data_IF_456356784571
#
_entry.id   IF_456356784571
#
_cell.length_a   1.000
_cell.length_b   1.000
_cell.length_c   1.000
_cell.angle_alpha   90.00
_cell.angle_beta   90.00
_cell.angle_gamma   90.00
#
_symmetry.space_group_name_H-M   'P 1'
#
loop_
_entity.id
_entity.type
_entity.pdbx_description
1 polymer ?
#
# COMPACT_ATOMS: atom_id res chain seq x y z
N UNK A 1 -34.17 24.11 -17.57
CA UNK A 1 -34.34 23.95 -16.70
C UNK A 1 -32.36 22.91 -16.02
N UNK A 2 -32.33 23.29 -15.18
CA UNK A 2 -31.00 22.17 -14.70
C UNK A 2 -30.84 20.84 -14.74
N UNK A 3 -30.04 19.94 -15.37
CA UNK A 3 -30.20 18.32 -15.39
C UNK A 3 -30.09 17.66 -14.49
N UNK A 4 -30.89 16.67 -14.04
CA UNK A 4 -31.22 15.77 -13.10
C UNK A 4 -29.54 15.50 -12.18
N UNK A 5 -29.68 15.83 -10.83
CA UNK A 5 -28.31 15.06 -10.07
C UNK A 5 -29.05 13.59 -9.96
N UNK A 6 -27.47 13.01 -10.73
CA UNK A 6 -27.65 11.19 -9.99
C UNK A 6 -27.23 10.85 -8.90
N UNK A 7 -27.97 10.62 -8.11
CA UNK A 7 -27.13 9.78 -6.59
C UNK A 7 -26.55 8.67 -6.54
N UNK A 8 -25.24 8.82 -5.77
CA UNK A 8 -24.50 7.95 -6.57
C UNK A 8 -24.84 7.14 -4.98
N UNK A 9 -24.34 5.12 -5.07
CA UNK A 9 -24.23 4.22 -4.35
C UNK A 9 -23.31 4.68 -3.51
N UNK A 10 -23.62 4.71 -1.69
CA UNK A 10 -22.35 4.21 -0.61
C UNK A 10 -22.21 2.75 -0.22
N UNK A 11 -20.39 2.66 0.07
CA UNK A 11 -20.19 1.49 0.78
C UNK A 11 -19.54 1.41 1.83
N UNK A 12 -19.32 0.75 2.62
CA UNK A 12 -18.74 0.51 4.13
C UNK A 12 -17.59 -0.45 3.22
N UNK A 13 -16.30 -0.08 4.10
CA UNK A 13 -15.57 -0.87 4.42
C UNK A 13 -14.62 -0.86 5.99
N UNK A 14 -13.65 -1.70 6.34
CA UNK A 14 -13.06 -1.53 7.65
C UNK A 14 -11.63 -1.68 6.69
N UNK A 15 -11.08 -0.49 7.61
CA UNK A 15 -9.77 -0.08 7.43
C UNK A 15 -8.89 -1.36 7.98
N UNK A 16 -8.15 -2.04 7.67
CA UNK A 16 -7.09 -3.21 8.21
C UNK A 16 -6.05 -2.97 9.21
N UNK A 17 -5.57 -1.39 9.00
CA UNK A 17 -4.67 -0.82 9.65
C UNK A 17 -5.36 -0.50 11.38
N UNK A 18 -6.43 0.01 11.10
CA UNK A 18 -7.02 0.18 12.51
C UNK A 18 -8.06 -0.70 12.48
N UNK A 19 -8.47 -0.93 12.28
CA UNK A 19 -9.82 -1.64 12.14
C UNK A 19 -11.58 -0.66 12.41
N UNK A 20 -10.71 0.54 11.53
CA UNK A 20 -11.96 2.14 11.38
C UNK A 20 -12.80 1.63 10.78
N UNK A 21 -13.91 1.45 10.81
CA UNK A 21 -15.10 1.38 9.50
C UNK A 21 -14.62 3.02 8.88
N UNK A 22 -15.06 2.56 7.47
CA UNK A 22 -15.05 4.24 6.81
C UNK A 22 -16.32 4.17 5.77
N UNK A 23 -16.95 5.28 5.35
CA UNK A 23 -17.99 4.83 4.13
C UNK A 23 -17.06 5.91 2.72
N UNK A 24 -17.55 5.17 2.02
CA UNK A 24 -16.84 5.39 0.55
C UNK A 24 -17.80 5.19 -0.44
N UNK A 25 -18.06 6.35 -1.49
CA UNK A 25 -18.55 6.55 -3.14
C UNK A 25 -17.28 6.06 -4.04
N UNK A 26 -17.98 5.60 -5.08
CA UNK A 26 -17.23 5.39 -5.91
C UNK A 26 -16.74 6.68 -6.86
N UNK A 27 -15.90 6.08 -7.72
CA UNK A 27 -15.35 7.04 -8.78
C UNK A 27 -16.94 7.83 -9.20
N UNK A 28 -16.52 9.19 -9.68
CA UNK A 28 -17.80 9.63 -10.82
C UNK A 28 -16.13 9.94 -11.98
N UNK A 29 -17.13 9.82 -13.17
CA UNK A 29 -15.79 10.30 -14.44
C UNK A 29 -14.69 11.49 -14.32
N UNK A 30 -15.69 12.17 -13.68
CA UNK A 30 -14.65 13.63 -13.33
C UNK A 30 -12.80 13.33 -12.70
N UNK A 31 -13.43 12.43 -11.20
CA UNK A 31 -12.45 11.89 -10.99
C UNK A 31 -11.22 10.73 -11.53
N UNK A 32 -11.94 9.92 -11.92
CA UNK A 32 -11.79 9.27 -13.53
C UNK A 32 -10.35 9.94 -14.07
N UNK A 33 -11.13 10.39 -14.99
CA UNK A 33 -10.37 11.87 -15.57
C UNK A 33 -8.77 12.60 -15.08
N UNK A 34 -9.23 12.48 -13.59
CA UNK A 34 -8.30 13.31 -12.87
C UNK A 34 -7.30 12.42 -12.79
N UNK A 35 -7.34 11.07 -12.11
CA UNK A 35 -6.45 9.92 -12.20
C UNK A 35 -5.34 9.92 -13.44
N UNK A 36 -6.47 10.03 -15.28
CA UNK A 36 -5.95 9.72 -16.43
C UNK A 36 -4.93 10.77 -16.55
N UNK A 37 -5.59 11.86 -16.77
CA UNK A 37 -4.81 13.07 -16.64
C UNK A 37 -3.17 13.57 -16.10
N UNK A 38 -3.53 13.01 -14.46
CA UNK A 38 -2.42 12.87 -12.97
C UNK A 38 -1.28 11.58 -14.16
N UNK A 39 -1.10 10.39 -14.39
CA UNK A 39 -0.76 9.16 -15.00
C UNK A 39 -0.09 9.60 -16.09
N UNK A 40 -0.66 10.38 -17.14
CA UNK A 40 -0.15 10.91 -18.40
C UNK A 40 1.27 11.53 -17.86
N UNK A 41 1.34 12.40 -17.13
CA UNK A 41 2.08 13.65 -16.96
C UNK A 41 3.86 12.92 -16.62
N UNK A 42 3.50 11.78 -15.75
CA UNK A 42 4.59 10.79 -15.37
C UNK A 42 5.23 11.88 -14.10
N UNK A 43 4.11 12.32 -13.94
CA UNK A 43 4.93 13.43 -12.57
C UNK A 43 4.60 12.90 -11.67
N UNK A 44 5.83 11.64 -10.34
CA UNK A 44 4.92 11.35 -9.12
C UNK A 44 4.19 12.21 -8.37
N UNK A 45 4.87 13.92 -7.91
CA UNK A 45 3.89 14.68 -7.28
C UNK A 45 2.63 15.28 -7.92
N UNK A 46 2.30 14.94 -9.33
CA UNK A 46 0.93 15.62 -9.90
C UNK A 46 0.10 13.87 -9.44
N UNK A 47 0.62 12.71 -9.44
CA UNK A 47 0.11 11.76 -9.60
C UNK A 47 -0.18 11.29 -8.15
N UNK A 48 0.61 11.82 -6.69
CA UNK A 48 0.36 12.20 -5.38
C UNK A 48 -0.72 12.61 -5.35
N UNK A 49 -0.49 14.19 -5.70
CA UNK A 49 -2.31 15.18 -5.01
C UNK A 49 -3.53 14.30 -6.08
N UNK A 50 -3.23 14.11 -7.24
CA UNK A 50 -4.60 13.47 -7.89
C UNK A 50 -5.15 11.93 -7.01
N UNK A 51 -4.23 11.26 -6.71
CA UNK A 51 -4.61 10.00 -5.92
C UNK A 51 -5.27 10.60 -4.72
N UNK A 52 -4.49 11.18 -3.94
CA UNK A 52 -4.89 12.04 -2.37
C UNK A 52 -6.98 13.06 -2.81
N UNK A 53 -6.60 13.82 -3.54
CA UNK A 53 -7.51 14.28 -3.94
C UNK A 53 -8.91 13.39 -4.55
N UNK A 54 -8.72 12.34 -5.11
CA UNK A 54 -9.61 11.75 -5.33
C UNK A 54 -10.19 10.47 -4.17
N UNK A 55 -9.45 9.84 -3.67
CA UNK A 55 -8.79 9.21 -2.78
C UNK A 55 -9.97 10.05 -1.24
N UNK A 56 -9.62 11.30 -0.97
CA UNK A 56 -10.52 11.98 -0.06
C UNK A 56 -12.08 12.43 -0.15
N UNK A 57 -12.34 12.88 -1.73
CA UNK A 57 -13.42 12.94 -2.48
C UNK A 57 -14.10 11.95 -2.08
N UNK A 58 -13.51 11.02 -2.40
CA UNK A 58 -14.56 9.50 -2.13
C UNK A 58 -14.39 8.95 -1.35
N UNK A 59 -13.93 9.26 -0.16
CA UNK A 59 -14.09 8.89 1.51
C UNK A 59 -15.07 10.38 2.09
N UNK A 60 -15.87 9.44 2.52
CA UNK A 60 -17.67 10.33 2.98
C UNK A 60 -17.49 10.07 4.27
N UNK A 61 -16.68 9.56 5.39
CA UNK A 61 -16.23 9.60 6.59
C UNK A 61 -15.45 10.81 7.34
N UNK A 62 -15.91 11.27 8.50
CA UNK A 62 -15.11 12.61 8.59
C UNK A 62 -13.47 12.18 9.29
N UNK A 63 -12.78 13.19 9.34
CA UNK A 63 -11.55 12.96 10.26
C UNK A 63 -10.78 11.62 9.76
N UNK A 64 -10.70 11.25 8.13
CA UNK A 64 -9.61 10.39 7.53
C UNK A 64 -8.92 11.25 6.69
N UNK A 65 -7.56 11.45 7.09
CA UNK A 65 -6.28 12.09 6.46
C UNK A 65 -5.89 10.86 5.52
N UNK A 66 -5.88 10.58 4.09
CA UNK A 66 -5.10 10.11 3.11
C UNK A 66 -3.90 9.75 3.01
N UNK A 67 -3.00 11.05 3.48
CA UNK A 67 -1.64 10.74 3.97
C UNK A 67 -1.16 9.90 5.43
N UNK A 68 -1.99 10.21 5.96
CA UNK A 68 -1.52 9.34 7.50
C UNK A 68 -1.54 7.80 6.97
N UNK A 69 -2.79 7.07 6.29
CA UNK A 69 -3.24 6.18 6.42
C UNK A 69 -1.88 5.28 5.66
N UNK A 70 -1.77 4.06 6.36
CA UNK A 70 -1.04 2.96 5.58
C UNK A 70 -1.04 3.04 4.25
N UNK A 71 0.19 2.49 3.47
CA UNK A 71 0.35 2.36 2.06
C UNK A 71 -0.53 0.50 1.85
N UNK A 72 -1.27 0.03 2.55
CA UNK A 72 -1.62 -1.03 2.59
C UNK A 72 -3.13 -0.77 2.44
N UNK A 73 -3.67 0.29 3.28
CA UNK A 73 -4.87 0.38 3.67
C UNK A 73 -5.29 1.32 2.27
N UNK A 74 -4.58 2.20 1.48
CA UNK A 74 -4.04 3.14 0.71
C UNK A 74 -4.69 2.15 -0.66
N UNK A 75 -4.17 0.84 -0.96
CA UNK A 75 -4.03 0.26 -1.85
C UNK A 75 -5.71 -0.73 -1.56
N UNK A 76 -5.88 -0.97 -0.15
CA UNK A 76 -7.04 -1.67 -0.15
C UNK A 76 -8.34 -0.81 -0.25
N UNK A 77 -8.22 0.67 -0.02
CA UNK A 77 -9.49 1.18 -0.13
C UNK A 77 -9.60 1.69 -1.65
N UNK A 78 -8.35 2.11 -2.45
CA UNK A 78 -8.38 2.45 -3.58
C UNK A 78 -8.67 1.01 -4.69
N UNK A 79 -8.95 0.14 -4.46
CA UNK A 79 -8.95 -1.40 -4.98
C UNK A 79 -10.43 -1.59 -4.92
N UNK A 80 -10.99 -1.17 -4.01
CA UNK A 80 -12.40 -1.45 -3.65
C UNK A 80 -13.03 0.12 -4.41
N UNK A 81 -12.87 1.11 -4.38
CA UNK A 81 -13.37 2.05 -4.69
C UNK A 81 -13.60 2.42 -6.42
N UNK A 82 -11.84 1.80 -6.21
CA UNK A 82 -12.17 0.94 -8.75
C UNK A 82 -13.30 -0.06 -8.87
N UNK A 83 -13.46 -1.37 -8.05
CA UNK A 83 -14.12 -2.29 -8.28
C UNK A 83 -15.73 -1.61 -8.38
N UNK A 84 -16.27 -0.48 -7.10
CA UNK A 84 -17.22 -0.76 -7.40
C UNK A 84 -17.71 0.41 -8.47
N UNK A 85 -16.65 1.43 -9.35
CA UNK A 85 -17.04 2.16 -10.49
C UNK A 85 -17.24 1.43 -11.29
N UNK A 86 -16.22 0.68 -11.83
CA UNK A 86 -15.82 -0.04 -13.14
C UNK A 86 -16.50 -1.66 -13.48
N UNK A 87 -16.32 -2.52 -12.06
CA UNK A 87 -16.59 -3.26 -11.29
C UNK A 87 -15.69 -4.43 -10.98
N UNK A 88 -16.75 -5.52 -10.55
CA UNK A 88 -15.94 -6.12 -9.02
C UNK A 88 -14.88 -7.30 -9.54
N UNK A 89 -14.66 -7.25 -10.93
CA UNK A 89 -13.58 -8.51 -11.29
C UNK A 89 -12.66 -7.61 -12.32
N UNK A 90 -11.66 -8.23 -12.27
CA UNK A 90 -10.22 -7.99 -12.65
C UNK A 90 -10.20 -8.92 -13.29
N UNK A 91 -9.15 -8.56 -14.63
CA UNK A 91 -8.71 -9.71 -15.49
C UNK A 91 -7.02 -9.23 -15.16
N UNK A 92 -6.58 -10.29 -14.76
CA UNK A 92 -4.70 -10.19 -14.94
C UNK A 92 -4.35 -10.66 -15.96
N UNK A 93 -3.11 -11.45 -16.38
CA UNK A 93 -2.24 -12.19 -17.38
C UNK A 93 -1.00 -12.51 -15.74
N UNK A 94 -1.52 -13.85 -15.76
CA UNK A 94 -0.54 -14.68 -15.02
C UNK A 94 0.58 -15.71 -15.87
N UNK A 95 1.61 -15.19 -15.66
CA UNK A 95 2.75 -16.16 -16.22
C UNK A 95 2.68 -17.50 -14.83
N UNK A 96 2.90 -18.01 -16.14
CA UNK A 96 3.23 -19.83 -15.18
C UNK A 96 4.11 -20.30 -14.56
N UNK A 97 4.80 -20.70 -13.58
CA UNK A 97 5.55 -19.93 -12.67
C UNK A 97 6.51 -22.00 -13.74
N UNK A 98 5.89 -22.81 -13.65
CA UNK A 98 6.88 -24.42 -14.01
C UNK A 98 7.53 -23.77 -15.78
N UNK A 99 6.86 -23.01 -16.29
CA UNK A 99 7.53 -22.53 -18.01
C UNK A 99 8.52 -21.02 -17.63
N UNK A 100 7.62 -20.59 -17.19
CA UNK A 100 8.34 -18.76 -16.74
C UNK A 100 7.84 -18.17 -18.05
N UNK A 101 6.96 -18.49 -18.98
CA UNK A 101 6.61 -18.29 -20.48
C UNK A 101 5.53 -18.09 -20.58
N UNK A 102 4.35 -19.05 -20.34
CA UNK A 102 3.02 -19.20 -20.66
C UNK A 102 2.04 -18.39 -19.81
N UNK A 103 1.12 -17.22 -20.16
CA UNK A 103 0.43 -16.53 -19.93
C UNK A 103 -0.92 -17.23 -19.98
N UNK A 104 -1.56 -16.79 -18.65
CA UNK A 104 -2.89 -17.41 -18.94
C UNK A 104 -4.00 -16.44 -17.73
N UNK A 105 -4.92 -15.63 -18.61
CA UNK A 105 -5.94 -14.55 -18.60
C UNK A 105 -6.61 -15.41 -16.62
N UNK A 106 -6.77 -14.58 -16.04
CA UNK A 106 -7.07 -15.40 -14.69
C UNK A 106 -8.67 -13.87 -14.35
N UNK A 107 -9.83 -14.59 -14.48
CA UNK A 107 -10.44 -13.18 -13.69
C UNK A 107 -11.17 -13.11 -12.13
N UNK A 108 -10.38 -12.43 -11.32
CA UNK A 108 -10.34 -12.23 -9.85
C UNK A 108 -11.23 -11.21 -9.31
N UNK A 109 -12.18 -11.51 -8.58
CA UNK A 109 -13.16 -11.23 -7.74
C UNK A 109 -12.45 -10.19 -6.78
N UNK A 110 -12.49 -8.81 -6.73
CA UNK A 110 -11.91 -7.58 -5.94
C UNK A 110 -12.69 -8.15 -4.32
N UNK A 111 -13.67 -8.17 -4.23
CA UNK A 111 -13.96 -8.52 -2.95
C UNK A 111 -13.49 -9.90 -2.31
N UNK A 112 -12.67 -10.60 -2.79
CA UNK A 112 -11.59 -11.77 -2.72
C UNK A 112 -10.60 -11.14 -2.07
N UNK A 113 -10.32 -10.61 -2.73
CA UNK A 113 -8.85 -10.01 -2.09
C UNK A 113 -8.57 -8.92 -0.63
N UNK A 114 -7.54 -9.47 -0.12
CA UNK A 114 -7.64 -9.04 0.84
C UNK A 114 -6.37 -8.64 1.85
N UNK A 115 -6.39 -7.74 3.05
CA UNK A 115 -4.59 -7.50 3.66
C UNK A 115 -4.30 -8.35 4.65
N UNK A 116 -3.35 -9.21 3.55
CA UNK A 116 -2.86 -10.56 4.83
C UNK A 116 -1.62 -9.38 5.94
N UNK A 117 -1.95 -10.19 7.26
CA UNK A 117 -0.83 -9.88 7.48
C UNK A 117 0.03 -11.44 8.14
N UNK A 118 1.22 -10.87 8.69
CA UNK A 118 2.29 -11.99 9.13
C UNK A 118 1.89 -11.82 10.62
N UNK A 119 1.48 -13.11 11.48
CA UNK A 119 0.72 -13.37 12.46
C UNK A 119 2.26 -13.05 13.37
N UNK A 120 3.24 -13.22 12.85
CA UNK A 120 4.82 -12.64 13.74
C UNK A 120 5.25 -11.26 13.65
N UNK A 121 3.67 -10.06 13.14
CA UNK A 121 4.24 -8.65 12.89
C UNK A 121 3.84 -7.91 14.15
N UNK A 122 5.20 -7.33 14.46
CA UNK A 122 4.83 -6.56 15.63
C UNK A 122 5.52 -4.84 15.02
N UNK A 123 5.17 -3.97 15.29
CA UNK A 123 5.57 -2.48 15.06
C UNK A 123 6.48 -2.55 16.32
N UNK A 124 6.90 -2.78 17.11
CA UNK A 124 7.76 -2.81 18.41
C UNK A 124 8.73 -3.61 18.19
N UNK A 125 9.98 -2.81 17.90
CA UNK A 125 10.91 -4.15 17.42
C UNK A 125 12.13 -3.72 19.19
N UNK A 126 12.43 -4.41 19.60
CA UNK A 126 13.77 -4.52 20.83
C UNK A 126 14.72 -4.68 20.11
N UNK A 127 15.72 -3.53 20.45
CA UNK A 127 16.96 -3.13 19.62
C UNK A 127 17.80 -4.24 20.59
N UNK A 128 17.95 -3.68 22.17
CA UNK A 128 18.74 -3.94 22.97
C UNK A 128 18.90 -4.71 24.24
N UNK A 129 17.59 -4.97 24.81
CA UNK A 129 17.20 -5.53 25.59
C UNK A 129 16.88 -3.70 26.73
N UNK A 130 17.23 -2.57 26.12
CA UNK A 130 17.38 -1.35 26.67
C UNK A 130 15.88 0.04 25.85
N UNK A 131 16.23 -0.26 24.61
CA UNK A 131 15.61 -0.05 23.56
C UNK A 131 14.69 -0.15 22.80
N UNK A 132 13.58 0.25 22.69
CA UNK A 132 12.27 -0.46 21.68
C UNK A 132 12.15 0.86 20.81
N UNK A 133 12.60 0.39 20.03
CA UNK A 133 12.20 1.16 18.20
C UNK A 133 10.72 0.87 17.87
N UNK A 134 9.92 2.05 17.89
CA UNK A 134 8.57 1.88 17.36
C UNK A 134 8.50 2.07 16.01
N UNK A 135 7.98 1.45 14.64
CA UNK A 135 7.76 1.65 13.64
C UNK A 135 6.50 1.89 12.77
N UNK A 136 6.25 2.98 12.39
CA UNK A 136 5.27 3.19 11.82
C UNK A 136 4.69 2.91 10.21
N UNK A 137 4.07 2.35 9.53
CA UNK A 137 3.59 2.00 7.94
C UNK A 137 4.19 3.08 7.04
N UNK A 138 4.86 3.07 6.12
CA UNK A 138 4.59 3.40 5.12
C UNK A 138 3.42 4.49 4.59
N UNK A 139 3.71 5.45 3.76
CA UNK A 139 2.39 6.16 3.54
C UNK A 139 2.29 6.59 2.37
N UNK A 140 1.08 7.46 1.76
CA UNK A 140 0.97 8.04 0.18
C UNK A 140 2.17 8.05 -0.24
N UNK A 141 3.23 8.57 0.36
CA UNK A 141 4.22 9.01 -1.03
C UNK A 141 5.08 7.61 -1.41
N UNK A 142 5.48 6.41 -0.32
CA UNK A 142 5.57 5.27 -0.48
C UNK A 142 5.07 4.57 -1.74
N UNK A 143 3.23 4.61 -0.91
CA UNK A 143 2.22 4.06 -2.38
C UNK A 143 2.67 4.88 -3.74
N UNK A 144 2.67 5.96 -3.95
CA UNK A 144 2.85 6.16 -5.08
C UNK A 144 4.15 5.97 -5.70
N UNK A 145 5.09 6.10 -5.38
CA UNK A 145 6.65 5.86 -5.69
C UNK A 145 5.98 3.96 -6.41
N UNK A 146 5.93 3.25 -5.47
CA UNK A 146 6.06 1.51 -5.80
C UNK A 146 4.84 1.32 -6.47
N UNK A 147 3.20 2.02 -7.04
CA UNK A 147 2.19 1.76 -7.92
C UNK A 147 2.32 2.54 -8.94
N UNK A 148 3.18 4.00 -8.89
CA UNK A 148 3.04 5.03 -10.23
C UNK A 148 4.50 5.25 -10.48
N UNK A 149 5.30 5.05 -9.77
CA UNK A 149 6.89 5.62 -10.21
C UNK A 149 7.29 4.67 -11.02
N UNK A 150 8.36 5.62 -11.88
CA UNK A 150 9.45 4.80 -12.70
C UNK A 150 9.94 4.04 -11.98
N UNK A 151 10.14 2.30 -12.35
CA UNK A 151 11.02 1.26 -11.75
C UNK A 151 12.46 2.15 -12.23
N UNK A 152 12.81 2.67 -11.03
CA UNK A 152 14.22 3.30 -10.89
C UNK A 152 14.71 2.58 -9.48
N UNK A 153 15.85 1.96 -9.70
CA UNK A 153 16.26 1.08 -8.91
C UNK A 153 16.22 2.25 -7.30
N UNK A 154 15.43 1.98 -6.48
CA UNK A 154 15.94 2.42 -4.95
C UNK A 154 17.01 2.55 -4.40
N UNK A 155 18.09 3.80 -4.93
CA UNK A 155 19.21 3.86 -4.40
C UNK A 155 19.32 3.46 -2.41
N UNK A 156 20.74 3.16 -2.35
CA UNK A 156 20.83 3.08 -0.47
C UNK A 156 20.33 3.91 0.16
N UNK A 157 20.40 5.56 -0.29
CA UNK A 157 20.47 6.14 0.34
C UNK A 157 18.65 6.19 0.30
N UNK A 158 17.92 6.19 -0.40
CA UNK A 158 16.71 6.48 -0.46
C UNK A 158 15.82 5.27 0.62
N UNK A 159 16.82 4.17 0.60
CA UNK A 159 16.41 2.96 1.57
C UNK A 159 16.33 3.49 3.00
N UNK A 160 17.64 4.17 3.44
CA UNK A 160 18.18 4.55 4.84
C UNK A 160 16.89 5.51 4.75
N UNK A 161 16.24 6.43 4.04
CA UNK A 161 15.77 7.73 4.28
C UNK A 161 13.89 6.91 4.30
N UNK A 162 13.63 6.27 4.11
CA UNK A 162 12.56 5.20 3.59
C UNK A 162 12.06 4.79 5.25
N UNK A 163 13.18 4.07 5.61
CA UNK A 163 13.41 3.48 6.77
C UNK A 163 13.09 4.48 7.76
N UNK A 164 13.98 5.75 7.67
CA UNK A 164 14.10 6.94 9.10
C UNK A 164 12.60 7.34 8.76
N UNK A 165 11.99 7.56 7.62
CA UNK A 165 10.16 7.84 7.33
C UNK A 165 9.50 7.24 8.50
N UNK A 166 10.00 5.85 8.32
CA UNK A 166 8.87 5.04 9.09
C UNK A 166 8.76 4.97 10.79
N UNK A 167 10.42 5.61 11.20
CA UNK A 167 10.36 5.64 12.53
C UNK A 167 9.25 6.35 13.05
N UNK A 168 8.50 5.69 14.01
CA UNK A 168 7.45 6.81 15.30
C UNK A 168 8.09 7.08 16.58
N UNK A 169 8.71 6.52 17.25
CA UNK A 169 9.40 6.49 18.06
C UNK A 169 10.11 5.72 18.39
N UNK A 170 11.57 6.09 19.37
CA UNK A 170 12.25 5.08 20.21
C UNK A 170 12.30 5.28 21.81
N UNK A 171 12.03 4.58 22.02
CA UNK A 171 11.92 4.18 24.21
C UNK A 171 12.55 3.23 24.39
N UNK A 172 12.77 4.19 25.65
CA UNK A 172 12.86 2.81 27.12
C UNK A 172 12.32 2.66 28.28
N UNK A 173 12.71 2.50 29.05
CA UNK A 173 11.72 2.46 30.15
C UNK A 173 11.55 3.44 30.96
N UNK A 174 13.02 5.01 31.01
CA UNK A 174 13.12 6.09 31.28
C UNK A 174 12.40 7.33 30.43
N UNK A 175 12.84 6.79 28.91
CA UNK A 175 13.15 8.25 28.37
C UNK A 175 12.18 7.57 27.01
N UNK A 176 11.68 8.88 26.26
CA UNK A 176 10.81 8.55 24.23
C UNK A 176 11.60 9.50 23.98
N UNK A 177 11.67 9.30 22.39
CA UNK A 177 11.77 10.02 21.51
C UNK A 177 10.78 10.05 20.33
N UNK A 178 10.30 10.83 20.32
CA UNK A 178 8.75 11.28 19.18
C UNK A 178 9.50 11.57 18.02
N UNK A 179 9.46 10.70 16.78
CA UNK A 179 9.76 11.15 15.42
C UNK A 179 9.03 12.66 15.23
N UNK A 180 8.36 13.34 15.53
CA UNK A 180 7.53 14.35 15.12
C UNK A 180 8.85 15.37 16.15
N UNK A 181 9.76 15.40 16.58
CA UNK A 181 10.75 15.87 17.91
C UNK A 181 11.76 15.96 17.39
N UNK A 182 12.04 15.19 16.33
CA UNK A 182 13.44 14.92 15.58
C UNK A 182 13.78 15.30 14.49
N UNK A 183 14.62 15.49 13.69
CA UNK A 183 14.90 16.19 12.48
C UNK A 183 15.65 14.61 11.88
N UNK A 184 15.02 14.78 10.34
CA UNK A 184 15.54 14.22 9.51
C UNK A 184 16.38 13.46 9.51
N UNK A 185 17.66 14.39 9.45
CA UNK A 185 19.02 13.99 9.68
C UNK A 185 19.39 13.34 10.97
N UNK A 186 18.45 12.82 12.13
CA UNK A 186 18.66 12.81 13.31
C UNK A 186 18.27 11.14 13.18
N UNK A 187 17.34 10.99 12.71
CA UNK A 187 16.84 10.01 11.94
C UNK A 187 17.46 8.64 11.45
N UNK A 188 17.92 9.60 10.53
CA UNK A 188 18.32 8.79 9.18
C UNK A 188 19.93 8.40 9.70
N UNK A 189 20.50 9.19 10.91
CA UNK A 189 21.99 8.66 11.82
C UNK A 189 21.65 7.87 12.53
N UNK A 190 20.73 8.01 13.29
CA UNK A 190 19.95 6.95 13.93
C UNK A 190 19.78 5.40 13.27
N UNK A 191 19.11 5.10 12.23
CA UNK A 191 19.21 3.98 11.38
C UNK A 191 21.08 3.89 11.21
N UNK A 192 21.88 4.35 10.35
CA UNK A 192 22.90 4.19 10.20
C UNK A 192 24.10 3.72 11.71
N UNK A 193 23.40 3.80 12.69
CA UNK A 193 24.29 3.93 14.43
C UNK A 193 23.66 2.24 14.54
N UNK A 194 23.04 1.71 13.93
CA UNK A 194 21.98 0.06 14.42
C UNK A 194 23.27 -0.76 13.63
N UNK A 195 23.47 -1.86 14.38
CA UNK A 195 24.54 -2.83 14.41
C UNK A 195 23.78 -3.71 13.29
N UNK A 196 24.52 -4.61 12.19
CA UNK A 196 23.54 -5.57 11.57
C UNK A 196 22.85 -6.23 12.45
N UNK A 197 22.97 -6.92 13.66
CA UNK A 197 21.75 -7.31 14.13
C UNK A 197 20.48 -6.72 14.37
N UNK A 198 20.46 -5.43 14.53
CA UNK A 198 19.48 -4.85 14.87
C UNK A 198 18.83 -4.25 13.42
N UNK A 199 19.14 -3.78 12.53
CA UNK A 199 19.13 -3.68 11.37
C UNK A 199 18.10 -4.68 10.44
N UNK A 200 18.70 -6.13 10.98
CA UNK A 200 17.99 -7.23 10.06
C UNK A 200 16.53 -7.54 10.91
N UNK A 201 16.27 -6.68 12.02
CA UNK A 201 15.42 -6.48 13.32
C UNK A 201 14.60 -5.93 12.26
N UNK A 202 14.62 -5.04 11.96
CA UNK A 202 13.78 -3.39 10.98
C UNK A 202 13.54 -4.08 10.04
N UNK A 203 14.18 -4.76 8.82
CA UNK A 203 14.50 -5.08 7.67
C UNK A 203 13.14 -6.56 7.92
N UNK A 204 12.97 -7.16 9.18
CA UNK A 204 11.76 -8.17 9.26
C UNK A 204 10.10 -7.11 9.60
N UNK A 205 10.55 -6.42 9.62
CA UNK A 205 9.59 -5.19 10.31
C UNK A 205 8.98 -4.90 8.40
N UNK A 206 9.72 -4.53 7.10
CA UNK A 206 9.18 -4.21 6.16
C UNK A 206 8.80 -5.47 5.97
N UNK A 207 9.47 -6.94 5.89
CA UNK A 207 9.27 -7.96 5.37
C UNK A 207 7.92 -8.71 5.81
N UNK A 208 7.60 -8.76 7.00
CA UNK A 208 6.19 -8.95 7.96
C UNK A 208 4.72 -8.09 7.56
N UNK A 209 5.47 -6.79 7.18
CA UNK A 209 3.98 -5.75 6.93
C UNK A 209 2.77 -6.18 6.48
N UNK A 210 1.66 -5.59 7.06
CA UNK A 210 0.84 -6.42 5.68
C UNK A 210 0.43 -5.73 4.48
N UNK A 211 0.03 -6.68 3.55
CA UNK A 211 0.24 -6.62 2.18
C UNK A 211 -1.27 -6.84 1.64
N UNK A 212 -1.54 -6.39 0.53
CA UNK A 212 -2.47 -6.43 -0.04
C UNK A 212 -2.17 -7.80 -1.10
N UNK A 213 -2.76 -8.83 -0.81
CA UNK A 213 -2.62 -10.29 -1.76
C UNK A 213 -3.68 -10.75 -2.01
N UNK A 214 -3.51 -12.29 -2.86
CA UNK A 214 -4.83 -13.25 -3.33
C UNK A 214 -4.15 -14.17 -3.98
N UNK A 215 -4.35 -15.34 -3.93
CA UNK A 215 -3.86 -16.56 -4.40
C UNK A 215 -4.39 -16.76 -5.22
N UNK A 216 -4.04 -17.50 -7.01
CA UNK A 216 -4.60 -17.91 -7.76
C UNK A 216 -4.55 -19.26 -7.94
N UNK A 217 -5.18 -20.27 -8.45
CA UNK A 217 -4.47 -21.25 -8.91
C UNK A 217 -4.57 -21.40 -10.63
N UNK A 218 -3.55 -21.84 -11.34
CA UNK A 218 -3.17 -21.04 -12.31
C UNK A 218 -2.94 -22.91 -13.10
N UNK A 219 -3.36 -23.16 -13.94
CA UNK A 219 -3.35 -24.44 -14.89
C UNK A 219 -2.70 -24.25 -16.08
N UNK A 220 -1.15 -24.66 -16.38
CA UNK A 220 -0.88 -24.72 -17.65
C UNK A 220 -1.25 -24.90 -18.81
N UNK A 221 -1.81 -24.18 -19.68
CA UNK A 221 -2.30 -25.46 -20.74
C UNK A 221 -1.88 -25.88 -21.50
N UNK A 222 -0.04 -25.57 -21.78
CA UNK A 222 0.99 -26.56 -22.75
C UNK A 222 1.43 -27.83 -21.61
N UNK A 223 1.48 -27.63 -20.21
CA UNK A 223 2.44 -28.60 -19.51
C UNK A 223 1.35 -29.27 -19.10
N UNK A 224 0.20 -28.95 -18.66
CA UNK A 224 -0.85 -29.16 -17.39
C UNK A 224 -0.71 -29.55 -15.92
N UNK A 225 0.24 -28.47 -15.73
CA UNK A 225 1.04 -28.22 -14.36
C UNK A 225 -0.16 -27.71 -13.65
N UNK A 226 -0.20 -27.63 -12.92
CA UNK A 226 -1.06 -27.31 -11.81
C UNK A 226 -0.43 -26.02 -10.87
N UNK A 227 -0.38 -24.98 -10.53
CA UNK A 227 0.47 -24.21 -9.62
C UNK A 227 -0.43 -22.87 -9.05
N UNK A 228 -0.29 -22.58 -7.54
CA UNK A 228 -0.38 -21.67 -6.82
C UNK A 228 0.56 -20.29 -7.07
N UNK A 229 -0.09 -19.24 -7.30
CA UNK A 229 0.83 -18.32 -7.62
C UNK A 229 0.11 -16.63 -6.35
N UNK A 230 1.08 -16.56 -5.65
CA UNK A 230 0.84 -14.96 -5.05
C UNK A 230 1.01 -13.74 -5.80
N UNK A 231 -0.55 -13.47 -5.78
CA UNK A 231 -0.34 -11.63 -6.57
C UNK A 231 -0.29 -10.67 -5.10
N UNK A 232 0.80 -10.06 -5.26
CA UNK A 232 0.78 -9.24 -3.95
C UNK A 232 1.20 -7.21 -4.84
N UNK A 233 0.41 -6.45 -4.06
CA UNK A 233 0.50 -4.89 -4.23
C UNK A 233 -0.28 -4.56 -5.70
N UNK A 234 -0.78 -3.19 -4.98
CA UNK A 234 -2.20 -3.25 -6.37
C UNK A 234 -1.31 -3.23 -8.01
N UNK A 235 -0.98 -2.76 -8.29
CA UNK A 235 -0.25 -3.06 -9.30
C UNK A 235 -0.50 -4.14 -10.01
N UNK A 236 -0.27 -5.40 -9.60
CA UNK A 236 -0.35 -6.61 -10.06
C UNK A 236 -1.62 -7.30 -10.17
N UNK A 237 -2.89 -5.87 -9.62
CA UNK A 237 -3.97 -6.24 -9.97
C UNK A 237 -4.67 -5.18 -10.56
N UNK A 238 -3.75 -4.77 -12.00
CA UNK A 238 -4.00 -3.99 -12.85
C UNK A 238 -3.37 -3.73 -13.80
N UNK A 239 -2.44 -5.00 -13.85
CA UNK A 239 -1.48 -4.99 -15.35
C UNK A 239 -1.59 -3.99 -16.69
#
# INVERSE_FOLDING_TARGET
MPLPTISTPTYELTLPSSNRKIKYRPFLVKEEKILIIAMETQDTKQIARAVKDVLAKCILTKGIKVEKLATFDIEYLFLNIRGKSVGEHIEVMVTCPDDEKTQVPMSINIDTIKVQKDEDHSPDIELDGVYTLRMKYPSLTEFIKNNFGAIDEMSVDDTFDLIASCIDQVYSEEESWASEECTKKELTSFVESLNSSQFKKVEKFFETMPKLSHTVKVTNPNTNVESEIKIEGLQNFFG
#
